data_IF_281809065659
#
_entry.id   IF_281809065659
#
_cell.length_a   1.000
_cell.length_b   1.000
_cell.length_c   1.000
_cell.angle_alpha   90.00
_cell.angle_beta   90.00
_cell.angle_gamma   90.00
#
_symmetry.space_group_name_H-M   'P 1'
#
loop_
_entity.id
_entity.type
_entity.pdbx_description
1 polymer ?
#
# COMPACT_ATOMS: atom_id res chain seq x y z
N UNK A 1 24.42 -4.88 -27.30
CA UNK A 1 24.87 -4.68 -25.00
C UNK A 1 26.12 -5.11 -24.68
N UNK A 2 27.15 -5.90 -24.90
CA UNK A 2 28.18 -6.17 -25.00
C UNK A 2 29.01 -5.24 -25.01
N UNK A 3 29.01 -5.05 -26.56
CA UNK A 3 30.18 -3.44 -27.08
C UNK A 3 29.78 -2.26 -26.23
N UNK A 4 28.57 -2.24 -26.06
CA UNK A 4 27.96 -0.77 -25.55
C UNK A 4 28.75 -0.20 -24.28
N UNK A 5 28.94 -1.71 -22.98
CA UNK A 5 29.20 -1.49 -22.32
C UNK A 5 30.86 -1.94 -21.81
N UNK A 6 31.43 -2.39 -23.25
CA UNK A 6 32.31 -3.08 -22.40
C UNK A 6 33.66 -2.19 -23.83
N UNK A 7 33.41 -1.84 -24.78
CA UNK A 7 34.51 -1.51 -25.95
C UNK A 7 34.00 0.60 -26.19
N UNK A 8 35.49 0.68 -26.35
CA UNK A 8 35.45 1.84 -26.61
C UNK A 8 34.29 2.88 -27.86
N UNK A 9 34.20 2.10 -28.95
CA UNK A 9 32.80 2.42 -29.87
C UNK A 9 31.99 3.50 -29.32
N UNK A 10 31.19 3.53 -28.12
CA UNK A 10 30.38 4.19 -27.68
C UNK A 10 30.24 4.49 -26.78
N UNK A 11 32.18 5.58 -26.32
CA UNK A 11 32.11 5.86 -24.82
C UNK A 11 31.00 7.20 -24.74
N UNK A 12 30.54 7.97 -25.53
CA UNK A 12 29.87 9.74 -25.31
C UNK A 12 28.78 8.64 -24.77
N UNK A 13 27.81 7.90 -25.52
CA UNK A 13 26.12 7.16 -25.39
C UNK A 13 26.57 6.81 -24.41
N UNK A 14 27.58 5.76 -23.58
CA UNK A 14 27.75 5.00 -22.78
C UNK A 14 27.72 6.09 -21.04
N UNK A 15 28.56 7.35 -21.52
CA UNK A 15 28.80 8.33 -20.94
C UNK A 15 27.29 9.03 -20.63
N UNK A 16 26.57 8.90 -21.26
CA UNK A 16 25.29 10.21 -21.50
C UNK A 16 23.99 8.86 -20.64
N UNK A 17 24.30 7.68 -21.05
CA UNK A 17 23.26 6.74 -20.37
C UNK A 17 23.86 6.40 -18.73
N UNK A 18 24.92 6.71 -18.13
CA UNK A 18 25.61 6.97 -17.18
C UNK A 18 25.32 7.58 -16.22
N UNK A 19 24.95 9.18 -17.22
CA UNK A 19 24.36 10.33 -16.25
C UNK A 19 23.37 10.00 -15.71
N UNK A 20 22.69 10.23 -16.69
CA UNK A 20 20.53 9.14 -16.92
C UNK A 20 20.90 8.63 -15.92
N UNK A 21 21.37 7.59 -15.77
CA UNK A 21 20.78 6.24 -14.73
C UNK A 21 21.13 7.01 -13.19
N UNK A 22 22.41 7.64 -12.96
CA UNK A 22 22.53 7.94 -12.18
C UNK A 22 21.86 8.91 -11.36
N UNK A 23 21.11 10.14 -12.09
CA UNK A 23 20.49 10.90 -11.79
C UNK A 23 18.79 10.03 -11.57
N UNK A 24 18.52 9.12 -11.75
CA UNK A 24 17.35 8.64 -12.15
C UNK A 24 17.70 7.69 -10.73
N UNK A 25 18.40 7.07 -10.24
CA UNK A 25 18.89 6.00 -9.07
C UNK A 25 18.79 6.96 -7.69
N UNK A 26 19.81 8.56 -8.16
CA UNK A 26 19.74 9.53 -7.29
C UNK A 26 18.33 9.72 -6.78
N UNK A 27 17.17 9.87 -7.57
CA UNK A 27 16.22 9.91 -7.47
C UNK A 27 15.45 9.26 -6.75
N UNK A 28 15.14 7.80 -6.77
CA UNK A 28 14.67 6.54 -5.92
C UNK A 28 15.18 6.91 -4.85
N UNK A 29 16.43 7.05 -4.31
CA UNK A 29 16.91 6.83 -3.10
C UNK A 29 16.84 7.93 -2.46
N UNK A 30 16.45 9.42 -2.75
CA UNK A 30 16.05 10.34 -2.07
C UNK A 30 14.19 9.85 -2.40
N UNK A 31 14.04 9.52 -2.66
CA UNK A 31 12.30 8.93 -2.92
C UNK A 31 12.37 8.23 -1.37
N UNK A 32 12.90 7.23 -1.48
CA UNK A 32 12.90 5.22 -0.67
C UNK A 32 13.00 6.51 0.90
N UNK A 33 13.75 7.45 1.08
CA UNK A 33 14.63 7.91 2.37
C UNK A 33 13.14 8.83 2.70
N UNK A 34 13.08 9.47 1.93
CA UNK A 34 11.24 10.65 2.36
C UNK A 34 10.59 9.85 2.11
N UNK A 35 10.18 8.32 1.76
CA UNK A 35 8.94 7.87 2.14
C UNK A 35 9.17 6.57 3.25
N UNK A 36 10.24 7.04 3.54
CA UNK A 36 10.94 6.16 5.27
C UNK A 36 10.39 6.81 6.63
N UNK A 37 10.73 8.35 6.22
CA UNK A 37 10.79 9.07 7.11
C UNK A 37 9.94 9.68 7.66
N UNK A 38 8.70 10.40 6.55
CA UNK A 38 7.76 11.17 6.05
C UNK A 38 6.46 10.82 6.86
N UNK A 39 5.89 9.85 5.76
CA UNK A 39 4.54 9.40 5.86
C UNK A 39 4.24 8.79 6.94
N UNK A 40 4.66 7.89 7.65
CA UNK A 40 4.29 7.25 8.26
C UNK A 40 4.97 6.95 9.66
N UNK A 41 4.44 7.42 10.85
CA UNK A 41 5.06 7.61 12.20
C UNK A 41 5.85 5.88 12.76
N UNK A 42 5.26 5.18 11.95
CA UNK A 42 5.19 3.84 12.56
C UNK A 42 6.28 2.72 12.26
N UNK A 43 6.73 3.89 11.30
CA UNK A 43 8.14 3.47 10.56
C UNK A 43 9.75 3.49 11.78
N UNK A 44 10.19 2.44 12.16
CA UNK A 44 11.22 3.07 12.39
C UNK A 44 12.46 3.97 12.00
N UNK A 45 12.68 4.92 12.91
CA UNK A 45 13.47 5.85 11.56
C UNK A 45 14.85 5.53 11.24
N UNK A 46 16.03 4.83 12.08
CA UNK A 46 16.62 3.55 11.95
C UNK A 46 16.66 3.13 10.53
N UNK A 47 15.39 2.92 9.86
CA UNK A 47 15.49 2.06 8.83
C UNK A 47 15.52 2.89 7.60
N UNK A 48 15.08 4.50 7.89
CA UNK A 48 15.53 5.80 6.89
C UNK A 48 16.93 6.14 7.21
N UNK A 49 17.63 5.56 8.28
CA UNK A 49 19.04 6.16 8.53
C UNK A 49 19.99 5.08 7.47
N UNK A 50 19.66 3.85 7.72
CA UNK A 50 20.48 2.68 6.72
C UNK A 50 20.07 3.11 5.61
N UNK A 51 18.60 3.37 4.93
CA UNK A 51 18.26 3.65 3.75
C UNK A 51 19.52 4.90 3.11
N UNK A 52 19.01 6.00 3.52
CA UNK A 52 20.31 7.45 3.92
C UNK A 52 21.83 6.54 3.94
N UNK A 53 22.70 5.90 4.83
CA UNK A 53 23.39 5.18 4.69
C UNK A 53 23.54 4.43 3.07
N UNK A 54 22.54 3.55 2.99
CA UNK A 54 22.89 3.11 1.30
C UNK A 54 23.26 4.21 0.22
N UNK A 55 22.08 5.17 0.29
CA UNK A 55 22.63 6.48 -0.63
C UNK A 55 24.37 6.93 -0.37
N UNK A 56 24.18 7.11 0.71
CA UNK A 56 26.11 7.82 0.29
C UNK A 56 26.85 6.17 -0.09
N UNK A 57 26.33 5.19 0.31
CA UNK A 57 26.93 3.74 -0.31
C UNK A 57 27.41 3.48 -1.94
N UNK A 58 26.06 4.31 -1.64
CA UNK A 58 25.92 4.38 -3.55
C UNK A 58 26.66 5.15 -4.38
N UNK A 59 27.49 6.79 -3.95
CA UNK A 59 28.17 7.62 -4.22
C UNK A 59 29.33 6.98 -4.10
N UNK A 60 29.28 6.28 -2.96
CA UNK A 60 30.95 5.64 -2.61
C UNK A 60 31.15 4.77 -3.75
N UNK A 61 30.34 3.59 -3.95
CA UNK A 61 30.72 2.97 -5.31
C UNK A 61 30.86 3.23 -6.64
N UNK A 62 29.95 4.66 -6.76
CA UNK A 62 30.71 5.15 -7.95
C UNK A 62 32.03 5.69 -8.30
N UNK A 63 32.55 6.00 -7.08
CA UNK A 63 33.87 6.53 -6.66
C UNK A 63 34.78 5.70 -7.15
N UNK A 64 34.49 3.93 -6.37
CA UNK A 64 35.43 3.20 -6.83
C UNK A 64 36.18 2.89 -8.08
N UNK A 65 37.41 2.70 -7.74
CA UNK A 65 37.85 1.99 -9.14
C UNK A 65 37.21 0.61 -9.99
N UNK A 66 37.25 1.18 -11.11
CA UNK A 66 37.02 0.02 -12.08
C UNK A 66 37.44 -1.48 -11.78
N UNK A 67 36.43 -2.17 -11.34
CA UNK A 67 36.85 -3.56 -11.08
C UNK A 67 36.29 -4.54 -12.59
N UNK A 68 36.92 -4.24 -13.45
CA UNK A 68 36.72 -5.26 -14.78
C UNK A 68 35.05 -5.68 -14.99
N UNK A 69 33.82 -5.27 -13.88
CA UNK A 69 32.42 -4.67 -14.31
C UNK A 69 32.24 -3.63 -14.07
N UNK A 70 31.14 -3.60 -15.67
CA UNK A 70 30.55 -2.46 -15.99
C UNK A 70 29.52 -1.60 -14.67
N UNK A 71 30.25 -0.58 -14.37
CA UNK A 71 29.70 0.65 -13.39
C UNK A 71 28.42 0.62 -13.20
N UNK A 72 27.85 1.14 -14.43
CA UNK A 72 26.53 1.16 -14.90
C UNK A 72 25.93 -0.31 -13.90
N UNK A 73 25.87 -1.53 -14.54
CA UNK A 73 25.60 -2.48 -13.56
C UNK A 73 25.62 -2.70 -12.13
N UNK A 74 26.74 -2.44 -11.64
CA UNK A 74 26.48 -2.29 -9.99
C UNK A 74 26.13 -1.62 -9.73
N UNK A 75 26.23 -0.39 -9.89
CA UNK A 75 24.58 0.47 -9.06
C UNK A 75 23.70 0.19 -9.30
N UNK A 76 23.13 -0.47 -10.62
CA UNK A 76 21.75 -0.52 -11.08
C UNK A 76 20.98 -1.87 -10.05
N UNK A 77 22.22 -3.04 -9.83
CA UNK A 77 21.53 -3.95 -8.53
C UNK A 77 21.66 -3.61 -7.60
N UNK A 78 22.83 -2.53 -7.36
CA UNK A 78 23.15 -1.67 -5.73
C UNK A 78 21.16 -1.64 -5.60
N UNK A 79 20.74 -0.59 -6.29
CA UNK A 79 19.71 0.42 -6.18
C UNK A 79 18.53 -0.60 -6.28
N UNK A 80 18.07 -1.13 -7.79
CA UNK A 80 17.34 -2.00 -7.01
C UNK A 80 16.93 -3.28 -6.51
N UNK A 81 17.89 -3.91 -5.97
CA UNK A 81 17.78 -4.38 -4.77
C UNK A 81 17.56 -4.13 -3.41
N UNK A 82 18.57 -2.98 -3.38
CA UNK A 82 18.22 -1.78 -2.30
C UNK A 82 16.97 -1.05 -1.83
N UNK A 83 16.54 -0.39 -3.36
CA UNK A 83 15.10 -0.10 -3.33
C UNK A 83 14.10 -0.66 -2.73
N UNK A 84 13.99 -1.98 -3.66
CA UNK A 84 13.36 -3.08 -3.29
C UNK A 84 13.02 -3.76 -2.38
N UNK A 85 13.96 -3.95 -1.01
CA UNK A 85 14.14 -4.52 0.32
C UNK A 85 13.36 -3.59 1.31
N UNK A 86 13.59 -2.04 1.33
CA UNK A 86 13.25 -1.17 1.98
C UNK A 86 11.49 -0.90 1.83
N UNK A 87 11.16 -1.24 0.14
CA UNK A 87 9.50 -0.88 0.08
C UNK A 87 9.14 -2.25 0.34
N UNK A 88 9.78 -3.42 0.09
CA UNK A 88 8.63 -4.84 0.48
C UNK A 88 8.71 -5.04 1.71
N UNK A 89 9.52 -4.59 2.74
CA UNK A 89 10.00 -4.51 4.39
C UNK A 89 9.38 -3.80 5.14
N UNK A 90 9.37 -2.29 4.69
CA UNK A 90 8.69 -1.46 5.35
C UNK A 90 7.69 -0.23 5.41
N UNK A 91 7.47 -0.07 3.74
CA UNK A 91 6.84 1.15 3.00
C UNK A 91 6.06 0.06 2.78
N UNK A 92 5.39 -1.05 2.00
CA UNK A 92 4.33 -1.48 1.78
C UNK A 92 3.41 -2.30 2.60
N UNK A 93 4.24 -2.97 3.77
CA UNK A 93 3.32 -3.17 5.11
C UNK A 93 2.67 -2.17 6.00
N UNK A 94 3.22 -1.21 5.52
CA UNK A 94 2.53 -0.08 5.91
C UNK A 94 1.85 0.69 5.74
N UNK A 95 1.73 0.94 4.09
CA UNK A 95 1.06 1.37 3.21
C UNK A 95 -0.21 0.19 3.20
N UNK A 96 -0.55 -0.65 2.79
CA UNK A 96 -1.58 -2.18 2.80
C UNK A 96 -2.29 -2.20 3.87
N UNK A 97 -1.74 -1.77 4.90
CA UNK A 97 -2.82 -1.40 6.23
C UNK A 97 -3.68 -0.40 5.95
N UNK A 98 -3.70 0.91 4.98
CA UNK A 98 -4.75 1.30 4.85
C UNK A 98 -5.85 1.17 3.76
N UNK A 99 -5.71 -0.58 3.36
CA UNK A 99 -7.04 -0.48 2.05
C UNK A 99 -7.83 -1.45 2.85
N UNK A 100 -8.78 -1.18 3.05
CA UNK A 100 -10.16 -1.85 3.49
C UNK A 100 -9.96 -3.36 3.19
N UNK A 101 -9.59 -4.06 2.28
CA UNK A 101 -9.54 -5.36 2.46
C UNK A 101 -8.72 -6.01 3.26
N UNK A 102 -7.67 -5.52 3.36
CA UNK A 102 -6.72 -6.29 4.37
C UNK A 102 -7.34 -6.04 5.82
N UNK A 103 -7.69 -4.85 5.92
CA UNK A 103 -7.61 -4.30 7.46
C UNK A 103 -8.84 -5.03 8.52
N UNK A 104 -10.04 -5.63 6.98
CA UNK A 104 -11.23 -5.88 7.45
C UNK A 104 -10.97 -7.86 7.11
N UNK A 105 -9.79 -8.30 6.49
CA UNK A 105 -9.81 -9.38 6.69
C UNK A 105 -9.06 -10.16 7.89
N UNK A 106 -7.91 -9.14 8.62
CA UNK A 106 -7.30 -9.19 9.75
C UNK A 106 -9.15 -8.71 11.42
N UNK A 107 -9.76 -8.22 10.91
CA UNK A 107 -10.35 -7.63 11.96
C UNK A 107 -11.68 -9.10 12.18
N UNK A 108 -12.27 -9.56 11.05
CA UNK A 108 -12.88 -10.74 10.62
C UNK A 108 -12.13 -11.92 11.22
N UNK A 109 -10.97 -12.04 11.47
CA UNK A 109 -10.05 -13.35 11.90
C UNK A 109 -10.02 -12.87 13.40
N UNK A 110 -9.79 -11.87 14.07
CA UNK A 110 -9.02 -11.37 15.15
C UNK A 110 -10.54 -11.17 15.84
N UNK A 111 -11.94 -10.81 15.63
CA UNK A 111 -13.14 -10.80 16.25
C UNK A 111 -13.40 -12.22 16.08
N UNK A 112 -13.24 -13.48 15.50
CA UNK A 112 -14.15 -14.46 14.75
C UNK A 112 -15.16 -14.03 14.22
N UNK A 113 -15.38 -13.40 13.58
CA UNK A 113 -16.83 -12.74 12.38
C UNK A 113 -16.89 -14.20 11.78
N UNK A 114 -18.30 -14.77 11.68
CA UNK A 114 -18.79 -15.44 10.66
C UNK A 114 -18.81 -15.21 9.77
N UNK A 115 -17.88 -15.91 8.65
CA UNK A 115 -18.00 -15.28 6.98
C UNK A 115 -19.14 -15.43 6.14
N UNK A 116 -19.96 -16.71 6.87
CA UNK A 116 -21.00 -17.13 5.64
C UNK A 116 -22.30 -16.06 6.01
N UNK A 117 -22.15 -15.34 6.42
CA UNK A 117 -23.53 -14.23 6.87
C UNK A 117 -22.61 -12.73 6.69
N UNK A 118 -21.46 -12.62 5.99
CA UNK A 118 -21.19 -11.38 6.21
C UNK A 118 -21.35 -11.27 4.47
N UNK A 119 -21.73 -9.75 4.56
CA UNK A 119 -21.58 -9.67 2.53
C UNK A 119 -21.15 -7.87 3.10
N UNK A 120 -20.96 -7.81 1.52
CA UNK A 120 -20.53 -6.45 1.30
C UNK A 120 -21.70 -5.69 0.30
N UNK A 121 -21.78 -4.26 0.95
CA UNK A 121 -23.08 -3.53 0.22
C UNK A 121 -22.42 -1.85 0.29
N UNK A 122 -23.03 -1.02 -0.97
CA UNK A 122 -22.45 0.28 -0.98
C UNK A 122 -21.32 0.24 -1.20
N UNK A 123 -20.32 -0.50 -1.34
CA UNK A 123 -18.69 -0.29 -1.54
C UNK A 123 -18.79 -1.23 -2.56
N UNK A 124 -17.29 -0.48 -3.58
CA UNK A 124 -16.70 -1.15 -4.54
C UNK A 124 -16.37 -3.24 -3.92
N UNK A 125 -15.80 -3.72 -4.98
CA UNK A 125 -15.56 -5.22 -4.72
C UNK A 125 -14.04 -4.98 -4.22
N UNK A 126 -13.46 -5.77 -3.25
CA UNK A 126 -12.15 -5.54 -3.05
C UNK A 126 -12.06 -6.87 -2.96
N UNK A 127 -10.80 -7.18 -4.10
CA UNK A 127 -9.86 -8.11 -4.11
C UNK A 127 -9.29 -8.51 -3.15
N UNK A 128 -8.46 -7.73 -2.48
CA UNK A 128 -7.88 -8.16 -0.83
C UNK A 128 -8.46 -8.74 -0.13
N UNK A 129 -10.04 -8.29 0.53
CA UNK A 129 -10.63 -8.86 1.37
C UNK A 129 -11.26 -10.49 1.31
N UNK A 130 -11.51 -10.63 -0.31
CA UNK A 130 -11.81 -12.16 -0.73
C UNK A 130 -10.46 -12.80 -0.44
N UNK A 131 -9.15 -12.13 -0.78
CA UNK A 131 -8.07 -13.08 -1.07
C UNK A 131 -7.32 -13.50 0.56
N UNK A 132 -7.30 -12.27 1.38
CA UNK A 132 -7.07 -12.52 2.77
C UNK A 132 -8.29 -12.89 3.72
N UNK A 133 -9.63 -12.86 3.21
CA UNK A 133 -10.22 -13.58 4.45
C UNK A 133 -11.09 -14.59 4.11
N UNK A 134 -10.04 -15.37 3.10
CA UNK A 134 -10.38 -16.83 2.61
C UNK A 134 -11.69 -16.95 1.91
N UNK A 135 -12.37 -15.88 1.89
CA UNK A 135 -14.09 -16.22 1.44
C UNK A 135 -14.34 -15.32 0.38
N UNK A 136 -15.38 -15.97 -0.58
CA UNK A 136 -15.63 -14.95 -1.51
C UNK A 136 -16.92 -14.01 -0.73
N UNK A 137 -16.83 -12.97 -0.69
CA UNK A 137 -17.80 -12.31 0.02
C UNK A 137 -19.04 -11.53 -0.61
N UNK A 138 -19.82 -12.39 -0.97
CA UNK A 138 -21.08 -11.34 -1.77
C UNK A 138 -21.72 -10.59 -1.55
N UNK A 139 -21.35 -9.41 -2.66
CA UNK A 139 -21.76 -8.20 -3.15
C UNK A 139 -23.61 -8.10 -2.90
N UNK A 140 -24.55 -7.70 -2.25
CA UNK A 140 -25.36 -7.15 -2.30
C UNK A 140 -26.10 -5.78 -2.61
N UNK A 141 -26.83 -5.54 -3.46
CA UNK A 141 -27.22 -4.95 -4.54
C UNK A 141 -28.51 -3.97 -3.35
N UNK A 142 -29.48 -4.65 -2.66
CA UNK A 142 -30.02 -3.73 -1.92
C UNK A 142 -30.12 -4.09 -0.83
N UNK A 143 -30.79 -3.55 0.14
CA UNK A 143 -30.96 -3.76 1.96
C UNK A 143 -31.77 -4.71 1.93
N UNK A 144 -33.11 -4.50 0.89
CA UNK A 144 -33.87 -5.33 0.67
C UNK A 144 -33.66 -6.84 1.34
N UNK A 145 -32.91 -7.35 0.51
CA UNK A 145 -32.72 -8.94 0.52
C UNK A 145 -31.80 -9.08 2.16
N UNK A 146 -31.22 -8.26 2.60
CA UNK A 146 -30.82 -8.42 4.10
C UNK A 146 -31.54 -9.36 4.68
N UNK A 147 -30.97 -10.57 5.81
CA UNK A 147 -31.29 -10.70 6.88
C UNK A 147 -31.02 -10.09 8.31
N UNK A 148 -31.95 -10.14 9.28
CA UNK A 148 -31.63 -9.73 10.93
C UNK A 148 -30.23 -10.13 11.22
N UNK A 149 -29.75 -11.44 10.77
CA UNK A 149 -28.42 -11.78 10.99
C UNK A 149 -27.40 -11.97 10.55
N UNK A 150 -27.63 -10.82 9.27
CA UNK A 150 -26.71 -10.37 8.89
C UNK A 150 -25.32 -9.63 9.00
N UNK A 151 -24.12 -9.63 8.43
CA UNK A 151 -23.30 -8.43 8.91
C UNK A 151 -22.50 -7.61 8.11
N UNK A 152 -22.48 -6.68 7.72
CA UNK A 152 -22.50 -6.14 6.46
C UNK A 152 -21.33 -5.10 6.17
N UNK A 153 -20.81 -4.95 5.36
CA UNK A 153 -19.56 -4.09 5.03
C UNK A 153 -19.83 -3.02 4.16
N UNK A 154 -19.91 -2.05 4.76
CA UNK A 154 -20.49 -1.00 3.65
C UNK A 154 -19.78 0.10 3.73
N UNK A 155 -19.46 1.26 2.78
CA UNK A 155 -19.14 2.73 3.56
C UNK A 155 -20.24 3.02 4.43
N UNK A 156 -19.39 4.12 5.16
CA UNK A 156 -19.79 4.98 6.27
C UNK A 156 -21.37 5.79 5.74
N UNK A 157 -20.99 6.51 4.57
CA UNK A 157 -21.92 6.78 4.31
C UNK A 157 -23.53 6.18 3.49
N UNK A 158 -23.62 5.18 4.14
CA UNK A 158 -24.70 4.20 3.46
C UNK A 158 -24.89 3.75 4.15
N UNK A 159 -24.90 3.88 5.86
CA UNK A 159 -25.12 3.25 6.95
C UNK A 159 -26.64 3.82 7.39
N UNK A 160 -26.78 4.91 7.34
CA UNK A 160 -28.30 5.49 7.60
C UNK A 160 -29.25 4.94 6.75
N UNK A 161 -29.19 4.48 5.79
CA UNK A 161 -29.62 3.17 4.41
C UNK A 161 -29.93 2.46 5.55
N UNK A 162 -29.20 1.69 5.93
CA UNK A 162 -29.50 0.05 6.89
C UNK A 162 -29.87 0.50 8.05
N UNK A 163 -29.48 1.81 8.70
CA UNK A 163 -30.32 1.99 9.70
C UNK A 163 -32.11 2.27 9.36
N UNK A 164 -32.45 3.10 8.81
CA UNK A 164 -34.22 2.98 8.51
C UNK A 164 -34.68 1.74 8.14
N UNK A 165 -34.03 1.06 8.02
CA UNK A 165 -34.30 -0.35 7.75
C UNK A 165 -34.08 -1.32 8.88
N UNK A 166 -32.97 -1.37 9.41
CA UNK A 166 -32.54 -2.16 10.85
C UNK A 166 -31.86 -1.29 11.69
N UNK A 167 -32.96 -0.62 12.85
CA UNK A 167 -32.78 0.69 13.47
C UNK A 167 -32.09 -0.11 14.80
N UNK A 168 -31.99 -1.68 14.97
CA UNK A 168 -30.98 -1.78 16.44
C UNK A 168 -30.02 -2.46 15.95
N UNK A 169 -29.06 -2.15 14.47
CA UNK A 169 -28.14 -2.40 14.14
C UNK A 169 -26.76 -2.10 14.94
N UNK A 170 -26.50 -2.85 14.76
CA UNK A 170 -24.76 -2.34 16.23
C UNK A 170 -23.60 -2.20 14.66
N UNK A 171 -22.59 -1.24 15.17
CA UNK A 171 -21.57 -0.98 14.17
C UNK A 171 -20.67 -1.67 15.27
N UNK A 172 -19.97 -2.96 14.37
CA UNK A 172 -19.18 -3.28 15.37
C UNK A 172 -17.49 -2.94 14.81
N UNK A 173 -17.40 -2.30 14.05
CA UNK A 173 -15.60 -1.89 13.61
C UNK A 173 -16.10 -0.85 12.61
N UNK A 174 -15.55 0.42 12.88
CA UNK A 174 -15.16 1.69 11.79
C UNK A 174 -13.78 1.49 11.55
N UNK A 175 -13.62 1.59 10.37
CA UNK A 175 -12.12 1.84 9.64
C UNK A 175 -12.28 2.57 8.07
N UNK A 176 -10.69 3.16 7.97
CA UNK A 176 -10.40 3.71 6.92
C UNK A 176 -10.15 3.57 5.78
N UNK A 177 -10.37 3.63 4.80
CA UNK A 177 -9.67 3.08 3.19
C UNK A 177 -9.16 4.26 2.59
N UNK A 178 -8.30 3.70 1.96
CA UNK A 178 -7.26 4.30 0.92
C UNK A 178 -7.15 3.26 -1.02
N UNK A 179 -7.27 3.87 -1.79
CA UNK A 179 -6.82 3.35 -2.84
C UNK A 179 -5.45 3.61 -3.30
N UNK A 180 -4.67 2.72 -2.68
CA UNK A 180 -3.29 2.80 -2.34
C UNK A 180 -2.38 2.78 -3.99
N UNK A 181 -3.17 2.59 -5.14
CA UNK A 181 -2.68 2.47 -6.02
C UNK A 181 -1.83 4.12 -6.95
N UNK A 182 -3.00 4.58 -6.07
CA UNK A 182 -2.53 6.12 -6.29
C UNK A 182 -1.42 7.42 -5.86
N UNK A 183 -0.83 6.68 -4.69
CA UNK A 183 -0.10 7.20 -3.95
C UNK A 183 0.46 8.97 -4.46
N UNK A 184 -1.35 9.15 -3.22
CA UNK A 184 -1.14 10.92 -3.87
C UNK A 184 -0.20 11.53 -2.96
N UNK A 185 0.33 12.76 -3.13
CA UNK A 185 0.83 13.93 -2.08
C UNK A 185 -0.55 14.15 -0.61
N UNK A 186 -1.32 14.55 -0.90
CA UNK A 186 -1.91 14.84 -0.14
C UNK A 186 -2.08 13.34 1.18
N UNK A 187 -2.09 12.28 0.63
CA UNK A 187 -2.29 11.09 1.40
C UNK A 187 -0.83 11.01 1.98
N UNK A 188 0.25 10.99 1.08
CA UNK A 188 1.91 10.99 1.47
C UNK A 188 1.92 11.80 3.07
N UNK A 189 1.14 12.91 3.41
CA UNK A 189 1.51 13.94 4.17
C UNK A 189 0.32 14.10 5.31
N UNK A 190 1.11 13.39 6.28
CA UNK A 190 0.06 12.91 7.68
C UNK A 190 -1.19 14.47 8.03
N UNK A 191 -0.17 15.32 8.03
CA UNK A 191 -1.45 16.56 8.26
C UNK A 191 -2.76 16.20 7.29
N UNK A 192 -2.43 16.10 5.96
CA UNK A 192 -3.84 15.75 4.74
C UNK A 192 -4.48 14.71 4.99
N UNK A 193 -3.81 13.59 4.87
CA UNK A 193 -4.24 12.03 4.84
C UNK A 193 -5.26 11.73 5.25
N UNK A 194 -5.85 12.67 6.46
CA UNK A 194 -7.13 12.29 6.84
C UNK A 194 -8.57 12.29 6.04
N UNK A 195 -8.19 13.42 4.79
CA UNK A 195 -9.08 14.08 4.18
C UNK A 195 -8.91 13.09 2.98
N UNK A 196 -8.41 12.46 2.47
CA UNK A 196 -8.69 11.28 1.64
C UNK A 196 -8.62 9.81 1.93
N UNK A 197 -8.73 9.38 2.99
CA UNK A 197 -9.14 8.71 3.64
C UNK A 197 -10.97 8.38 3.07
N UNK A 198 -11.36 7.46 2.86
CA UNK A 198 -12.82 7.12 2.40
C UNK A 198 -12.95 6.28 3.94
N UNK A 199 -14.15 6.36 4.55
CA UNK A 199 -14.75 5.65 5.75
C UNK A 199 -15.49 4.53 5.57
N UNK A 200 -15.59 3.67 6.51
CA UNK A 200 -16.27 2.07 6.19
C UNK A 200 -16.21 1.60 7.32
N UNK A 201 -17.78 1.00 7.51
CA UNK A 201 -17.98 0.30 8.50
C UNK A 201 -18.56 -1.24 8.67
N UNK A 202 -18.34 -2.08 9.64
CA UNK A 202 -18.72 -3.15 9.72
C UNK A 202 -20.08 -3.45 10.78
N UNK A 203 -20.82 -3.54 10.22
CA UNK A 203 -22.26 -3.54 10.99
C UNK A 203 -23.33 -5.02 11.26
N UNK A 204 -23.39 -5.26 12.61
CA UNK A 204 -24.31 -6.22 12.67
C UNK A 204 -25.87 -6.10 12.35
N UNK A 205 -26.58 -6.64 11.54
CA UNK A 205 -28.19 -6.60 11.83
C UNK A 205 -28.62 -6.84 13.02
N UNK A 206 -29.74 -6.45 13.59
CA UNK A 206 -30.72 -6.97 14.46
C UNK A 206 -31.92 -6.54 14.22
N UNK A 207 -32.91 -7.20 14.63
CA UNK A 207 -34.13 -7.25 14.80
C UNK A 207 -35.43 -7.58 13.42
N UNK A 208 -36.27 -7.45 13.71
CA UNK A 208 -37.51 -7.71 12.52
C UNK A 208 -37.13 -7.00 11.32
N UNK A 209 -37.65 -7.32 10.06
CA UNK A 209 -37.63 -7.03 8.82
C UNK A 209 -39.42 -5.99 8.88
N UNK A 210 -38.89 -5.38 9.03
CA UNK A 210 -40.49 -4.30 9.12
C UNK A 210 -41.07 -4.57 7.21
#
# INVERSE_FOLDING_TARGET
MYKLLYTEQFKIWRKILTVFHVFIFTLMWLAIVFLLIYPFDVIPKYVACIAAICLVAFFYILTMKKNGFPKLLEVSFFTVIGVNIFLNTAFYPTLLKFQMGNAVADIIKEKNIPTQNTFIYAIGNDYALHFYGNHIFEQRSSVASMLPTDIIITAKDSLPIITQKFPNNKVIYSGKSYGVSQLTFPFLNPNTREKELDKYVIVKLEGEKL
#
